data_IF_725863227393
#
_entry.id   IF_725863227393
#
_cell.length_a   1.000
_cell.length_b   1.000
_cell.length_c   1.000
_cell.angle_alpha   90.00
_cell.angle_beta   90.00
_cell.angle_gamma   90.00
#
_symmetry.space_group_name_H-M   'P 1'
#
loop_
_entity.id
_entity.type
_entity.pdbx_description
1 polymer ?
#
# COMPACT_ATOMS: atom_id res chain seq x y z
N UNK A 1 -20.14 -14.03 13.01
CA UNK A 1 -19.89 -13.45 11.86
C UNK A 1 -19.05 -14.74 10.68
N UNK A 2 -20.09 -14.59 9.65
CA UNK A 2 -19.53 -16.14 8.56
C UNK A 2 -18.30 -16.01 7.72
N UNK A 3 -17.55 -16.95 7.63
CA UNK A 3 -16.03 -16.98 6.81
C UNK A 3 -15.91 -15.86 5.62
N UNK A 4 -16.96 -16.21 5.34
CA UNK A 4 -16.82 -14.76 3.63
C UNK A 4 -17.09 -13.74 4.01
N UNK A 5 -18.37 -13.43 5.18
CA UNK A 5 -18.47 -12.16 5.37
C UNK A 5 -17.48 -11.18 5.72
N UNK A 6 -16.61 -12.30 6.53
CA UNK A 6 -14.92 -11.76 6.92
C UNK A 6 -13.88 -11.34 5.44
N UNK A 7 -13.94 -12.72 4.86
CA UNK A 7 -12.93 -12.11 3.31
C UNK A 7 -13.74 -10.97 2.62
N UNK A 8 -14.82 -11.15 2.83
CA UNK A 8 -15.69 -10.02 1.87
C UNK A 8 -15.20 -8.92 2.75
N UNK A 9 -15.38 -8.33 3.79
CA UNK A 9 -14.95 -6.87 4.94
C UNK A 9 -13.50 -6.93 4.69
N UNK A 10 -12.62 -7.61 4.67
CA UNK A 10 -11.49 -7.73 4.26
C UNK A 10 -10.67 -7.07 3.02
N UNK A 11 -11.66 -7.65 2.00
CA UNK A 11 -11.12 -7.19 0.86
C UNK A 11 -11.07 -5.50 0.90
N UNK A 12 -12.66 -5.32 1.02
CA UNK A 12 -13.60 -4.27 1.02
C UNK A 12 -12.49 -3.15 1.96
N UNK A 13 -11.76 -3.76 3.09
CA UNK A 13 -10.82 -2.32 3.71
C UNK A 13 -9.82 -2.05 3.02
N UNK A 14 -8.62 -3.42 2.42
CA UNK A 14 -7.98 -3.30 1.46
C UNK A 14 -8.05 -2.82 0.47
N UNK A 15 -9.41 -2.78 -0.42
CA UNK A 15 -8.96 -1.79 -1.77
C UNK A 15 -9.84 -0.56 -1.05
N UNK A 16 -10.59 0.07 -0.01
CA UNK A 16 -10.31 1.58 0.34
C UNK A 16 -9.22 2.50 0.94
N UNK A 17 -8.48 1.10 1.72
CA UNK A 17 -7.22 1.58 1.80
C UNK A 17 -6.18 2.13 0.68
N UNK A 18 -6.15 1.22 -0.49
CA UNK A 18 -5.35 1.27 -1.64
C UNK A 18 -6.04 2.46 -2.52
N UNK A 19 -7.17 2.66 -2.89
CA UNK A 19 -7.96 3.59 -3.23
C UNK A 19 -7.41 5.65 -2.23
N UNK A 20 -7.56 4.97 -1.15
CA UNK A 20 -7.54 6.14 -0.16
C UNK A 20 -5.59 7.09 -0.39
N UNK A 21 -4.66 5.64 -0.67
CA UNK A 21 -3.54 6.44 -0.63
C UNK A 21 -3.15 7.20 -2.06
N UNK A 22 -3.70 6.26 -2.94
CA UNK A 22 -3.74 6.69 -4.32
C UNK A 22 -4.65 8.26 -4.71
N UNK A 23 -5.62 8.71 -3.37
CA UNK A 23 -5.96 9.97 -3.65
C UNK A 23 -5.45 10.89 -3.18
N UNK A 24 -4.43 10.47 -1.96
CA UNK A 24 -3.73 10.78 -0.88
C UNK A 24 -2.74 11.60 -1.81
N UNK A 25 -2.17 10.87 -2.68
CA UNK A 25 -1.06 10.68 -3.31
C UNK A 25 -0.92 12.42 -3.59
N UNK A 26 -1.41 13.30 -3.33
CA UNK A 26 -1.19 14.69 -3.67
C UNK A 26 -0.51 15.55 -2.57
N UNK A 27 -0.02 16.68 -2.43
CA UNK A 27 2.02 16.99 -2.15
C UNK A 27 1.10 17.69 -0.69
N UNK A 28 -0.41 17.22 -0.09
CA UNK A 28 -0.80 18.82 0.97
C UNK A 28 -0.76 17.67 2.21
N UNK A 29 -0.75 15.58 1.99
CA UNK A 29 -1.48 14.82 2.94
C UNK A 29 -0.54 14.47 4.51
N UNK A 30 -1.26 14.79 5.03
CA UNK A 30 -0.66 14.79 7.05
C UNK A 30 -0.38 13.25 6.90
N UNK A 31 0.67 12.77 7.55
CA UNK A 31 1.21 11.62 8.06
C UNK A 31 0.21 10.64 8.35
N UNK A 32 -0.39 11.26 9.40
CA UNK A 32 -2.14 10.95 10.07
C UNK A 32 -2.53 10.21 9.40
N UNK A 33 -3.09 10.51 7.90
CA UNK A 33 -4.47 10.34 7.34
C UNK A 33 -3.23 9.25 6.44
N UNK A 34 -1.84 8.71 6.22
CA UNK A 34 -1.18 8.03 5.79
C UNK A 34 -1.46 6.67 6.32
N UNK A 35 -0.92 6.73 8.15
CA UNK A 35 -1.10 5.94 9.07
C UNK A 35 -2.48 5.29 9.12
N UNK A 36 -3.49 6.45 9.22
CA UNK A 36 -4.87 5.94 9.83
C UNK A 36 -5.22 4.65 8.18
N UNK A 37 -5.07 4.63 7.19
CA UNK A 37 -5.09 4.50 6.20
C UNK A 37 -4.64 2.97 5.84
N UNK A 38 -3.21 2.71 6.55
CA UNK A 38 -2.73 1.73 7.29
C UNK A 38 -2.70 0.85 7.91
N UNK A 39 -3.78 1.24 9.22
CA UNK A 39 -4.17 0.47 10.12
C UNK A 39 -5.54 -0.22 9.35
N UNK A 40 -6.30 0.95 8.53
CA UNK A 40 -7.27 0.08 8.08
C UNK A 40 -7.00 -1.44 7.27
N UNK A 41 -5.73 -1.21 6.64
CA UNK A 41 -5.32 -2.12 5.65
C UNK A 41 -4.74 -3.32 6.77
N UNK A 42 -3.94 -2.79 7.89
CA UNK A 42 -3.61 -4.17 8.78
C UNK A 42 -4.92 -5.09 9.24
N UNK A 43 -5.97 -4.04 9.79
CA UNK A 43 -7.46 -5.04 10.02
C UNK A 43 -8.17 -5.41 8.97
N UNK A 44 -7.63 -5.36 7.98
CA UNK A 44 -8.05 -6.69 6.46
C UNK A 44 -7.24 -7.28 6.33
N UNK A 45 -6.17 -7.62 6.85
CA UNK A 45 -5.18 -8.55 6.76
C UNK A 45 -5.12 -9.40 7.90
N UNK A 46 -5.78 -8.87 8.74
CA UNK A 46 -5.91 -9.75 10.11
C UNK A 46 -7.61 -10.54 9.82
N UNK A 47 -8.49 -10.35 9.26
CA UNK A 47 -9.35 -11.10 8.74
C UNK A 47 -8.67 -12.56 7.99
N UNK A 48 -8.11 -12.44 7.00
CA UNK A 48 -7.44 -13.07 6.15
C UNK A 48 -6.23 -13.88 6.71
N UNK A 49 -5.43 -13.61 7.88
CA UNK A 49 -4.28 -14.37 8.33
C UNK A 49 -4.32 -16.07 8.68
N UNK A 50 -5.44 -15.81 8.56
CA UNK A 50 -5.56 -17.65 9.03
C UNK A 50 -5.39 -18.39 8.00
N UNK A 51 -5.08 -17.70 6.42
CA UNK A 51 -4.49 -18.32 5.33
C UNK A 51 -3.34 -18.00 4.79
N UNK A 52 -2.86 -16.78 5.83
CA UNK A 52 -1.63 -15.58 4.76
C UNK A 52 -1.18 -14.94 6.04
N UNK A 53 -0.11 -15.75 6.46
CA UNK A 53 0.45 -14.46 7.40
C UNK A 53 1.27 -13.64 7.10
N UNK A 54 1.92 -13.63 5.68
CA UNK A 54 3.00 -12.86 5.75
C UNK A 54 2.43 -11.57 4.96
N UNK A 55 1.01 -10.82 4.68
CA UNK A 55 0.65 -9.66 4.38
C UNK A 55 0.32 -8.83 5.59
N UNK A 56 -0.34 -9.67 7.08
CA UNK A 56 -0.08 -9.30 7.83
C UNK A 56 1.10 -9.10 8.62
N UNK A 57 2.19 -9.94 8.18
CA UNK A 57 3.85 -9.36 9.26
C UNK A 57 4.29 -8.12 8.11
N UNK A 58 3.98 -7.83 6.98
CA UNK A 58 4.28 -6.93 5.89
C UNK A 58 3.78 -5.18 6.69
N UNK A 59 2.31 -5.68 6.47
CA UNK A 59 1.37 -4.47 6.79
C UNK A 59 1.89 -4.74 8.32
N UNK A 60 1.82 -4.82 9.21
CA UNK A 60 2.93 -4.34 10.59
C UNK A 60 3.81 -4.31 10.44
N UNK A 61 5.23 -4.29 9.94
CA UNK A 61 6.27 -3.32 9.81
C UNK A 61 6.15 -2.31 8.88
N UNK A 62 5.03 -2.00 8.19
CA UNK A 62 5.06 -0.90 7.10
C UNK A 62 4.12 0.18 8.61
N UNK A 63 3.20 -0.45 9.70
CA UNK A 63 2.52 -0.29 10.32
C UNK A 63 3.67 0.49 11.31
N UNK A 64 4.55 0.10 11.50
CA UNK A 64 6.20 0.84 12.52
C UNK A 64 6.63 2.00 11.60
N UNK A 65 6.60 1.22 10.66
CA UNK A 65 7.89 2.39 9.61
C UNK A 65 6.76 3.53 9.62
N UNK A 66 5.74 3.43 9.49
CA UNK A 66 4.70 4.92 9.43
C UNK A 66 4.75 5.54 10.83
N UNK A 67 4.44 4.96 11.72
CA UNK A 67 4.76 5.47 13.24
C UNK A 67 6.11 6.28 13.27
N UNK A 68 6.98 5.49 12.95
CA UNK A 68 9.01 6.47 13.27
C UNK A 68 8.31 7.28 11.87
N UNK A 69 7.87 7.56 11.11
CA UNK A 69 7.53 8.77 10.28
C UNK A 69 6.64 9.87 10.63
N UNK A 70 5.46 9.47 11.60
CA UNK A 70 4.55 10.44 12.55
C UNK A 70 5.59 11.09 13.61
N UNK A 71 6.65 9.93 13.97
CA UNK A 71 6.73 10.44 15.20
C UNK A 71 8.64 11.38 15.53
N UNK A 72 8.99 11.27 13.68
CA UNK A 72 10.09 11.97 13.58
C UNK A 72 10.18 13.42 13.43
N UNK A 73 11.02 13.90 14.18
CA UNK A 73 11.42 15.28 13.86
C UNK A 73 11.88 15.58 12.80
N UNK A 74 12.28 16.60 12.40
CA UNK A 74 12.64 17.34 11.04
C UNK A 74 14.33 17.65 11.61
N UNK A 75 15.64 17.10 11.50
CA UNK A 75 16.72 17.62 11.89
C UNK A 75 17.84 16.50 12.03
N UNK A 76 19.36 16.78 11.65
CA UNK A 76 20.21 15.63 12.13
C UNK A 76 20.27 14.66 10.93
N UNK A 77 20.51 13.18 11.97
CA UNK A 77 20.42 11.95 10.95
C UNK A 77 19.38 11.54 10.43
N UNK A 78 17.96 12.10 10.47
CA UNK A 78 16.75 11.88 10.26
C UNK A 78 16.70 12.25 9.02
N UNK A 79 17.10 13.82 8.55
CA UNK A 79 17.02 13.98 7.24
C UNK A 79 17.40 13.15 6.33
N UNK A 80 18.49 11.84 6.67
CA UNK A 80 18.59 10.85 5.44
C UNK A 80 18.20 10.16 5.35
N UNK A 81 17.28 9.62 6.37
CA UNK A 81 16.88 8.17 7.14
C UNK A 81 15.13 8.14 6.48
N UNK A 82 14.58 9.40 6.75
CA UNK A 82 13.18 9.70 6.48
C UNK A 82 12.80 9.26 4.85
N UNK A 83 13.39 9.81 3.89
CA UNK A 83 13.30 8.73 2.62
C UNK A 83 14.03 7.96 2.39
N UNK A 84 14.45 7.29 3.08
CA UNK A 84 15.21 5.76 2.90
C UNK A 84 13.74 5.39 3.55
N UNK A 85 13.02 5.13 4.53
CA UNK A 85 11.66 4.98 5.63
C UNK A 85 10.57 4.91 4.29
N UNK A 86 10.38 6.21 3.67
CA UNK A 86 9.22 6.29 2.99
C UNK A 86 9.34 5.32 1.76
N UNK A 87 10.25 5.37 1.30
CA UNK A 87 10.77 4.38 -0.06
C UNK A 87 10.63 2.69 0.51
N UNK A 88 10.94 2.09 1.78
CA UNK A 88 10.59 0.87 2.26
C UNK A 88 9.52 0.69 2.37
N UNK A 89 8.41 1.96 3.31
CA UNK A 89 7.07 1.65 3.13
C UNK A 89 6.27 1.47 1.70
N UNK A 90 6.90 2.42 1.20
CA UNK A 90 6.01 1.76 -0.54
C UNK A 90 6.20 0.20 -0.71
N UNK A 91 7.63 -0.47 -0.63
CA UNK A 91 7.82 -1.26 -1.38
C UNK A 91 7.22 -2.42 -0.20
N UNK A 92 7.28 -1.81 0.97
CA UNK A 92 5.97 -3.12 1.58
C UNK A 92 4.69 -3.00 1.17
N UNK A 93 4.10 -2.13 0.88
CA UNK A 93 2.72 -1.59 0.05
C UNK A 93 2.93 -2.53 -0.84
N UNK A 94 3.71 -2.47 -2.11
CA UNK A 94 3.33 -3.37 -2.98
C UNK A 94 3.69 -4.94 -2.96
N UNK A 95 4.74 -5.03 -1.79
CA UNK A 95 4.34 -6.75 -1.49
C UNK A 95 3.82 -7.39 -0.53
N UNK A 96 2.62 -6.19 -0.12
CA UNK A 96 1.37 -6.54 0.59
C UNK A 96 0.38 -6.92 -0.53
N UNK A 97 0.58 -5.44 -1.86
CA UNK A 97 -0.59 -6.37 -2.50
C UNK A 97 -0.20 -7.27 -3.29
N UNK A 98 1.03 -7.77 -3.92
CA UNK A 98 1.00 -8.66 -4.64
C UNK A 98 0.84 -9.66 -4.18
N UNK A 99 0.97 -9.96 -2.64
CA UNK A 99 0.59 -11.56 -1.61
C UNK A 99 -0.86 -11.41 -1.73
N UNK A 100 -1.69 -9.99 -1.73
CA UNK A 100 -2.98 -10.16 -1.71
C UNK A 100 -3.98 -10.69 -2.68
N UNK A 101 -2.80 -10.10 -4.16
CA UNK A 101 -3.55 -10.60 -5.32
C UNK A 101 -3.22 -12.42 -5.46
N UNK A 102 -2.53 -12.47 -5.05
CA UNK A 102 -2.22 -14.16 -4.81
C UNK A 102 -3.27 -15.02 -4.59
N UNK A 103 -3.85 -14.22 -3.37
CA UNK A 103 -4.94 -15.05 -2.55
C UNK A 103 -6.05 -15.07 -2.96
N UNK A 104 -6.85 -13.52 -3.90
CA UNK A 104 -7.58 -13.26 -4.42
C UNK A 104 -8.11 -14.31 -5.84
N UNK A 105 -7.52 -15.11 -6.22
CA UNK A 105 -7.26 -15.33 -7.34
C UNK A 105 -7.78 -14.77 -9.34
N UNK A 106 -7.27 -13.26 -8.97
CA UNK A 106 -7.35 -12.54 -9.48
C UNK A 106 -6.39 -12.15 -10.89
N UNK A 107 -6.61 -12.23 -12.22
CA UNK A 107 -6.14 -12.20 -13.25
C UNK A 107 -4.89 -11.06 -13.34
N UNK A 108 -3.84 -10.96 -12.25
CA UNK A 108 -2.82 -9.56 -12.34
C UNK A 108 -1.51 -9.68 -12.39
N UNK A 109 -1.21 -11.00 -13.44
CA UNK A 109 0.10 -10.95 -13.22
C UNK A 109 1.58 -10.12 -13.75
N UNK A 110 0.87 -9.39 -14.50
CA UNK A 110 1.52 -8.38 -14.69
C UNK A 110 1.88 -7.03 -14.21
N UNK A 111 0.94 -6.66 -13.13
CA UNK A 111 0.49 -6.00 -12.29
C UNK A 111 2.00 -5.35 -11.32
N UNK A 112 2.63 -6.49 -10.83
CA UNK A 112 3.35 -6.41 -9.85
C UNK A 112 5.02 -5.68 -10.79
N UNK A 113 5.18 -6.24 -12.17
CA UNK A 113 6.21 -5.66 -12.99
C UNK A 113 6.15 -4.13 -13.16
N UNK A 114 4.38 -3.35 -13.77
CA UNK A 114 4.06 -2.52 -13.95
C UNK A 114 4.27 -1.34 -12.81
N UNK A 115 3.92 -2.25 -11.32
CA UNK A 115 3.87 -1.20 -10.29
C UNK A 115 5.68 -0.90 -9.25
N UNK A 116 6.62 -2.28 -9.91
CA UNK A 116 8.07 -2.44 -9.44
C UNK A 116 8.79 -1.32 -10.47
N UNK A 117 8.87 -0.83 -11.60
CA UNK A 117 9.21 -0.02 -12.45
C UNK A 117 9.22 1.60 -11.84
N UNK A 118 7.80 1.79 -12.35
CA UNK A 118 7.54 3.32 -11.13
C UNK A 118 8.34 3.39 -9.77
N UNK A 119 8.14 2.74 -9.22
CA UNK A 119 8.62 2.41 -7.87
C UNK A 119 10.18 2.33 -7.63
N UNK A 120 10.67 1.84 -8.71
CA UNK A 120 12.41 1.62 -8.81
C UNK A 120 12.84 3.28 -8.96
N UNK A 121 12.26 3.56 -10.36
CA UNK A 121 12.55 5.30 -10.46
C UNK A 121 12.37 5.82 -9.64
N UNK A 122 11.35 6.22 -8.96
CA UNK A 122 10.89 6.51 -7.93
C UNK A 122 11.89 6.71 -6.33
N UNK A 123 12.50 5.85 -6.01
CA UNK A 123 13.34 4.82 -4.90
C UNK A 123 14.47 5.60 -5.41
N UNK A 124 15.09 5.73 -6.19
CA UNK A 124 16.58 6.27 -7.20
C UNK A 124 16.34 7.90 -7.04
N UNK A 125 15.06 8.16 -7.67
CA UNK A 125 14.85 9.98 -7.99
C UNK A 125 14.41 10.71 -6.47
N UNK A 126 14.14 9.85 -6.04
CA UNK A 126 13.46 10.86 -4.27
C UNK A 126 14.88 11.39 -3.66
N UNK A 127 16.07 10.47 -3.96
CA UNK A 127 17.25 11.02 -3.20
C UNK A 127 17.88 12.04 -4.10
N UNK A 128 17.38 12.19 -4.65
CA UNK A 128 18.43 13.68 -5.48
C UNK A 128 17.11 14.95 -6.17
N UNK A 129 17.79 15.82 -5.41
CA UNK A 129 16.70 17.29 -5.49
C UNK A 129 16.55 17.75 -7.24
N UNK A 130 17.77 17.40 -7.98
CA UNK A 130 17.45 17.72 -9.34
C UNK A 130 16.80 16.77 -10.26
N UNK A 131 16.08 15.42 -9.49
CA UNK A 131 15.28 14.37 -10.31
C UNK A 131 14.02 14.39 -9.37
N UNK A 132 13.73 15.38 -8.58
CA UNK A 132 12.19 15.92 -8.15
C UNK A 132 11.04 15.59 -8.87
N UNK A 133 11.39 16.43 -10.25
CA UNK A 133 10.09 15.88 -11.13
C UNK A 133 10.07 14.45 -11.49
N UNK A 134 10.60 14.00 -11.85
CA UNK A 134 10.67 12.30 -12.24
C UNK A 134 10.56 11.86 -11.11
N UNK A 135 10.89 11.86 -9.87
CA UNK A 135 10.45 11.44 -8.67
C UNK A 135 8.46 11.72 -8.70
N UNK A 136 8.20 12.72 -8.56
CA UNK A 136 7.03 12.81 -8.89
C UNK A 136 6.32 12.39 -9.77
N UNK A 137 6.39 12.22 -10.71
CA UNK A 137 5.62 11.78 -11.86
C UNK A 137 6.00 10.09 -11.54
N UNK A 138 6.87 9.33 -11.06
CA UNK A 138 7.01 8.32 -11.40
C UNK A 138 6.06 7.29 -9.93
N UNK A 139 5.97 8.69 -9.21
CA UNK A 139 4.80 8.73 -7.87
C UNK A 139 3.64 8.23 -8.43
N UNK A 140 2.89 9.25 -9.17
CA UNK A 140 2.22 9.35 -9.78
C UNK A 140 1.67 8.12 -11.05
N UNK A 141 2.55 7.31 -11.30
CA UNK A 141 2.14 6.70 -12.06
C UNK A 141 1.61 5.22 -10.97
N UNK A 142 3.11 5.31 -10.15
CA UNK A 142 2.53 4.19 -9.24
C UNK A 142 1.17 4.17 -8.08
N UNK A 143 0.39 5.83 -8.07
CA UNK A 143 -1.05 6.27 -7.69
C UNK A 143 -1.63 5.43 -8.77
N UNK A 144 -1.29 5.56 -9.67
CA UNK A 144 -2.63 4.85 -10.97
C UNK A 144 -2.43 3.28 -11.11
N UNK A 145 -1.17 2.53 -10.30
CA UNK A 145 -1.45 1.45 -10.08
C UNK A 145 -2.32 0.97 -9.17
N UNK A 146 -2.09 2.01 -8.00
CA UNK A 146 -2.85 1.95 -6.48
C UNK A 146 -4.08 1.81 -6.90
N UNK A 147 -4.65 2.88 -7.41
CA UNK A 147 -6.19 2.74 -7.99
C UNK A 147 -6.56 1.12 -8.69
N UNK A 148 -5.69 0.80 -10.08
CA UNK A 148 -6.04 -0.59 -10.24
C UNK A 148 -6.16 -1.44 -8.79
N UNK A 149 -5.06 -1.83 -8.33
CA UNK A 149 -4.90 -2.63 -7.01
C UNK A 149 -6.11 -2.42 -6.61
N UNK A 150 -6.93 -1.26 -5.98
CA UNK A 150 -7.95 -1.00 -5.76
C UNK A 150 -9.53 -1.64 -5.95
N UNK A 151 -9.51 -1.43 -7.36
CA UNK A 151 -10.73 -2.16 -8.37
C UNK A 151 -10.36 -3.60 -8.56
N UNK A 152 -9.05 -3.90 -8.28
CA UNK A 152 -9.05 -5.25 -7.91
C UNK A 152 -9.88 -6.83 -6.91
N UNK A 153 -9.40 -5.28 -5.68
CA UNK A 153 -9.90 -5.76 -4.53
C UNK A 153 -11.17 -5.47 -4.30
N UNK A 154 -11.75 -4.75 -4.82
CA UNK A 154 -13.64 -4.58 -5.17
C UNK A 154 -14.22 -5.43 -5.88
N UNK A 155 -13.62 -6.14 -7.17
CA UNK A 155 -13.43 -7.27 -7.53
C UNK A 155 -13.67 -8.12 -6.92
N UNK A 156 -12.41 -8.54 -5.87
CA UNK A 156 -12.40 -9.84 -5.52
C UNK A 156 -13.93 -9.70 -3.87
N UNK A 157 -13.71 -8.65 -3.52
CA UNK A 157 -15.14 -7.95 -2.56
C UNK A 157 -16.13 -8.63 -3.05
N UNK A 158 -16.86 -8.54 -4.32
CA UNK A 158 -18.29 -8.42 -5.15
C UNK A 158 -18.23 -10.35 -5.39
N UNK A 159 -17.27 -10.81 -5.50
CA UNK A 159 -16.88 -12.07 -6.02
C UNK A 159 -17.00 -12.90 -4.90
N UNK A 160 -16.73 -12.58 -3.92
CA UNK A 160 -16.71 -13.31 -2.15
C UNK A 160 -18.29 -13.06 -2.08
N UNK A 161 -19.16 -11.78 -1.94
CA UNK A 161 -20.13 -11.78 -1.93
C UNK A 161 -21.64 -12.13 -2.57
N UNK A 162 -21.38 -12.04 -4.20
CA UNK A 162 -22.00 -12.79 -5.23
C UNK A 162 -22.35 -14.29 -5.32
N UNK A 163 -21.56 -15.14 -4.66
CA UNK A 163 -21.69 -16.52 -4.46
C UNK A 163 -22.55 -16.70 -3.00
N UNK A 164 -23.47 -15.53 -3.11
CA UNK A 164 -24.81 -16.28 -1.83
C UNK A 164 -25.82 -16.16 -3.10
#
# INVERSE_FOLDING_TARGET
MDKRNRQALAYLLIGISAAGRALLAMPDNTQVQELSLTVLAVVGYLLVCRRAVMPLVCGALQLVLELVLCGSQSGGVWQWLLPAFRVADLWLLLATAVLMLRQTGQPARAMPLVAAVPLAVYSVAHFFSSLATVASLAFVVFSVVLVWYAVLMLRAYNAARSRE
#
